data_IF_813266801374
#
_entry.id   IF_813266801374
#
_cell.length_a   1.000
_cell.length_b   1.000
_cell.length_c   1.000
_cell.angle_alpha   90.00
_cell.angle_beta   90.00
_cell.angle_gamma   90.00
#
_symmetry.space_group_name_H-M   'P 1'
#
loop_
_entity.id
_entity.type
_entity.pdbx_description
1 polymer ?
#
# COMPACT_ATOMS: atom_id res chain seq x y z
N UNK A 1 3.92 12.53 -1.75
CA UNK A 1 2.95 11.51 -0.78
C UNK A 1 3.08 10.66 -2.37
N UNK A 2 2.64 9.54 -1.98
CA UNK A 2 2.53 8.47 -2.40
C UNK A 2 0.71 7.85 -2.20
N UNK A 3 0.01 7.32 -2.97
CA UNK A 3 -1.37 6.65 -2.42
C UNK A 3 -1.27 5.74 -2.72
N UNK A 4 -2.06 4.56 -2.26
CA UNK A 4 -2.26 3.05 -2.40
C UNK A 4 -3.89 2.99 -2.64
N UNK A 5 -4.30 2.21 -3.32
CA UNK A 5 -5.91 1.87 -3.79
C UNK A 5 -5.26 0.16 -2.85
N UNK A 6 -6.25 -0.01 -1.70
CA UNK A 6 -6.12 -1.23 -0.89
C UNK A 6 -7.36 -2.01 -1.13
N UNK A 7 -7.01 -3.13 -1.44
CA UNK A 7 -8.05 -4.41 -1.60
C UNK A 7 -8.01 -5.33 -1.13
N UNK A 8 -8.92 -6.48 -0.67
CA UNK A 8 -8.94 -7.65 -1.03
C UNK A 8 -9.62 -8.95 -2.34
N UNK A 9 -8.76 -9.51 -2.52
CA UNK A 9 -8.90 -10.15 -3.87
C UNK A 9 -9.70 -11.46 -3.70
N UNK A 10 -9.95 -11.74 -2.04
CA UNK A 10 -10.12 -13.16 -1.88
C UNK A 10 -9.18 -14.10 -1.44
N UNK A 11 -7.91 -14.29 -1.25
CA UNK A 11 -6.64 -14.88 -1.37
C UNK A 11 -5.56 -14.08 -0.75
N UNK A 12 -4.93 -12.58 -0.91
CA UNK A 12 -4.29 -11.50 -0.29
C UNK A 12 -5.11 -10.28 -0.49
N UNK A 13 -4.18 -9.49 0.67
CA UNK A 13 -4.92 -8.07 0.24
C UNK A 13 -3.19 -7.75 -0.24
N UNK A 14 -4.18 -6.72 -1.14
CA UNK A 14 -3.09 -5.52 -2.49
C UNK A 14 -3.50 -4.52 -2.14
N UNK A 15 -1.88 -3.91 -2.71
CA UNK A 15 -2.00 -2.33 -2.80
C UNK A 15 -1.51 -1.95 -3.87
N UNK A 16 -2.30 -1.13 -4.53
CA UNK A 16 -1.80 -0.27 -5.84
C UNK A 16 -1.29 1.02 -5.94
N UNK A 17 -0.44 1.35 -6.46
CA UNK A 17 0.03 2.84 -6.16
C UNK A 17 -0.41 4.09 -7.18
N UNK A 18 -0.97 4.86 -7.23
CA UNK A 18 -1.70 5.69 -8.04
C UNK A 18 -0.35 6.89 -8.50
N UNK A 19 -0.49 6.69 -9.47
CA UNK A 19 0.61 7.74 -10.50
C UNK A 19 2.25 7.15 -10.09
N UNK A 20 2.28 5.69 -9.54
CA UNK A 20 3.48 5.18 -9.24
C UNK A 20 3.35 3.91 -9.75
N UNK A 21 4.55 3.46 -10.65
CA UNK A 21 4.36 2.05 -10.78
C UNK A 21 5.51 0.93 -9.55
N UNK A 22 4.16 1.00 -8.86
CA UNK A 22 4.53 0.15 -7.13
C UNK A 22 2.89 -0.91 -6.83
N UNK A 23 3.37 -2.32 -7.21
CA UNK A 23 2.45 -2.83 -6.89
C UNK A 23 2.57 -4.40 -5.77
N UNK A 24 1.82 -4.38 -4.29
CA UNK A 24 2.38 -5.70 -3.56
C UNK A 24 1.14 -5.81 -3.17
N UNK A 25 1.65 -7.03 -2.39
CA UNK A 25 0.62 -8.00 -1.96
C UNK A 25 0.82 -8.77 -0.60
N UNK A 26 0.22 -8.72 0.14
CA UNK A 26 0.26 -9.66 1.77
C UNK A 26 -0.87 -10.84 2.08
N UNK A 27 -0.32 -11.95 2.80
CA UNK A 27 -1.40 -12.43 3.31
C UNK A 27 -2.25 -11.95 4.81
N UNK A 28 -1.65 -11.30 5.16
CA UNK A 28 -2.52 -10.36 6.02
C UNK A 28 -2.71 -8.58 5.85
N UNK A 29 -3.27 -7.85 6.45
CA UNK A 29 -3.29 -6.59 5.86
C UNK A 29 -2.09 -5.64 6.73
N UNK A 30 -1.51 -6.21 7.51
CA UNK A 30 -0.57 -5.62 8.45
C UNK A 30 0.60 -6.57 7.25
N UNK A 31 0.94 -7.65 6.83
CA UNK A 31 2.18 -7.49 6.22
C UNK A 31 2.01 -7.02 4.56
N UNK A 32 0.63 -6.62 4.38
CA UNK A 32 0.40 -5.80 2.98
C UNK A 32 1.06 -4.37 3.43
N UNK A 33 0.93 -3.83 4.25
CA UNK A 33 1.44 -2.57 4.88
C UNK A 33 3.18 -2.47 5.46
N UNK A 34 3.47 -3.49 5.61
CA UNK A 34 5.06 -3.81 6.01
C UNK A 34 5.59 -3.72 4.24
N UNK A 35 4.98 -4.47 3.76
CA UNK A 35 5.39 -4.86 2.18
C UNK A 35 5.21 -3.62 1.56
N UNK A 36 4.40 -2.58 1.57
CA UNK A 36 4.14 -1.12 1.42
C UNK A 36 5.14 -0.50 1.24
N UNK A 37 5.78 -0.27 3.04
CA UNK A 37 6.68 0.59 3.23
C UNK A 37 8.11 -0.01 2.86
N UNK A 38 8.21 -1.17 2.51
CA UNK A 38 9.54 -1.67 1.89
C UNK A 38 9.43 -0.90 0.09
N UNK A 39 8.26 -1.20 -0.35
CA UNK A 39 8.28 -0.82 -1.78
C UNK A 39 8.73 0.36 -1.52
N UNK A 40 7.88 1.28 -1.50
CA UNK A 40 8.05 2.47 -1.37
C UNK A 40 9.46 3.25 -1.24
N UNK A 41 10.28 2.43 0.05
CA UNK A 41 11.64 2.73 0.08
C UNK A 41 12.31 2.22 -0.58
N UNK A 42 12.44 1.56 -1.78
CA UNK A 42 13.03 0.94 -3.02
C UNK A 42 12.32 1.99 -3.67
N UNK A 43 11.44 1.82 -4.39
CA UNK A 43 11.32 2.68 -5.36
C UNK A 43 11.83 3.92 -5.31
N UNK A 44 11.81 4.75 -4.12
CA UNK A 44 12.14 6.21 -3.68
C UNK A 44 13.50 6.11 -3.17
N UNK A 45 14.34 5.22 -3.11
CA UNK A 45 15.53 5.34 -2.48
C UNK A 45 16.78 6.68 -2.33
N UNK A 46 16.80 6.97 -3.49
CA UNK A 46 17.65 8.31 -3.72
C UNK A 46 16.69 9.70 -2.98
N UNK A 47 15.40 9.81 -2.82
CA UNK A 47 14.84 10.95 -2.58
C UNK A 47 14.64 10.41 -1.01
N UNK A 48 14.63 9.66 -0.09
CA UNK A 48 15.61 9.27 0.96
C UNK A 48 16.56 9.47 1.27
N UNK A 49 17.69 8.99 1.04
CA UNK A 49 19.34 9.27 1.04
C UNK A 49 19.30 10.85 1.33
N UNK A 50 18.59 12.02 0.36
CA UNK A 50 18.68 12.67 0.51
C UNK A 50 18.03 13.86 1.71
N UNK A 51 17.75 12.79 2.59
CA UNK A 51 16.83 13.53 3.73
C UNK A 51 15.24 13.94 3.03
N UNK A 52 14.71 13.27 1.84
CA UNK A 52 13.17 14.05 2.47
C UNK A 52 12.36 12.78 2.53
N UNK A 53 11.25 13.62 2.90
CA UNK A 53 10.10 12.79 4.13
C UNK A 53 8.85 12.68 2.89
N UNK A 54 8.84 10.85 2.83
CA UNK A 54 7.23 10.36 1.90
C UNK A 54 6.88 10.33 2.92
N UNK A 55 5.38 10.73 2.73
CA UNK A 55 4.15 10.05 2.93
C UNK A 55 3.28 8.93 2.11
N UNK A 56 2.67 8.52 3.05
CA UNK A 56 1.90 7.20 2.39
C UNK A 56 0.67 7.14 2.51
N UNK A 57 -0.48 7.37 2.14
CA UNK A 57 -1.96 7.79 2.41
C UNK A 57 -2.26 6.12 1.54
N UNK A 58 -2.84 5.45 2.17
CA UNK A 58 -3.63 4.10 2.31
C UNK A 58 -5.53 4.58 1.47
N UNK A 59 -6.30 4.03 1.14
CA UNK A 59 -7.47 4.31 0.39
C UNK A 59 -7.88 2.77 0.14
N UNK A 60 -8.78 2.09 1.90
CA UNK A 60 -9.21 0.84 1.38
C UNK A 60 -11.05 1.22 1.25
N UNK A 61 -11.51 -0.01 0.31
CA UNK A 61 -12.78 0.00 0.43
C UNK A 61 -12.99 -1.02 1.30
N UNK A 62 -14.18 -0.67 1.89
CA UNK A 62 -15.00 -1.96 2.88
C UNK A 62 -16.59 -1.97 2.73
N UNK A 63 -16.59 -3.23 2.50
CA UNK A 63 -17.94 -3.58 2.12
C UNK A 63 -18.62 -3.76 3.52
N UNK A 64 -19.81 -3.56 3.66
CA UNK A 64 -20.74 -3.89 4.96
C UNK A 64 -21.72 -4.67 4.67
N UNK A 65 -22.27 -5.84 5.11
CA UNK A 65 -23.83 -5.96 4.48
C UNK A 65 -24.37 -6.17 5.97
N UNK A 66 -25.42 -6.39 6.51
CA UNK A 66 -26.07 -6.22 7.50
C UNK A 66 -26.66 -7.50 7.25
N UNK A 67 -26.34 -8.12 8.66
CA UNK A 67 -26.65 -9.69 8.75
C UNK A 67 -28.15 -9.76 9.17
N UNK A 68 -28.77 -10.36 8.43
CA UNK A 68 -30.36 -10.66 9.08
C UNK A 68 -30.81 -12.07 9.30
#
# INVERSE_FOLDING_TARGET
>A
MVKFEVYNDGEYWCARGIGVDIFTHGKTLDELMDNIKEAVEVHFEEMLEKGEEIRILSISEMKRQKEL
#
